data_IF_975546351821
#
_entry.id   IF_975546351821
#
_cell.length_a   1.000
_cell.length_b   1.000
_cell.length_c   1.000
_cell.angle_alpha   90.00
_cell.angle_beta   90.00
_cell.angle_gamma   90.00
#
_symmetry.space_group_name_H-M   'P 1'
#
loop_
_entity.id
_entity.type
_entity.pdbx_description
1 polymer ?
#
# COMPACT_ATOMS: atom_id res chain seq x y z
N UNK A 1 -9.04 34.69 -36.47
CA UNK A 1 -10.22 34.41 -36.66
C UNK A 1 -10.75 32.92 -35.83
N UNK A 2 -11.03 33.12 -34.42
CA UNK A 2 -11.40 31.86 -33.48
C UNK A 2 -12.58 31.20 -34.20
N UNK A 3 -12.04 29.85 -34.01
CA UNK A 3 -13.20 29.23 -34.08
C UNK A 3 -12.97 28.07 -32.80
N UNK A 4 -14.09 28.04 -32.19
CA UNK A 4 -14.37 27.39 -31.08
C UNK A 4 -14.13 26.43 -30.30
N UNK A 5 -13.10 26.30 -29.39
CA UNK A 5 -13.67 24.94 -28.52
C UNK A 5 -15.55 24.69 -27.91
N UNK A 6 -15.71 23.53 -28.30
CA UNK A 6 -16.79 22.91 -27.93
C UNK A 6 -16.84 21.80 -26.61
N UNK A 7 -15.28 21.24 -26.48
CA UNK A 7 -15.23 20.01 -25.33
C UNK A 7 -14.74 20.83 -24.56
N UNK A 8 -14.52 22.43 -24.13
CA UNK A 8 -14.06 22.40 -22.52
C UNK A 8 -15.30 23.41 -22.03
N UNK A 9 -16.44 23.35 -22.62
CA UNK A 9 -17.60 24.34 -22.32
C UNK A 9 -18.76 23.18 -21.54
N UNK A 10 -18.76 22.02 -21.85
CA UNK A 10 -19.37 20.93 -21.10
C UNK A 10 -18.35 20.96 -19.37
N UNK A 11 -17.62 21.51 -19.17
CA UNK A 11 -16.82 21.18 -17.85
C UNK A 11 -16.69 22.39 -16.97
N UNK A 12 -17.78 23.16 -17.28
CA UNK A 12 -17.84 24.29 -16.51
C UNK A 12 -19.18 25.03 -16.08
N UNK A 13 -20.14 24.06 -16.49
CA UNK A 13 -21.56 24.24 -16.17
C UNK A 13 -22.18 23.44 -15.42
N UNK A 14 -21.51 22.16 -15.13
CA UNK A 14 -21.65 21.15 -13.90
C UNK A 14 -21.48 21.64 -12.08
N UNK A 15 -20.73 22.88 -12.32
CA UNK A 15 -20.60 23.89 -11.40
C UNK A 15 -21.92 24.36 -9.91
N UNK A 16 -23.39 24.29 -11.04
CA UNK A 16 -24.43 24.64 -10.63
C UNK A 16 -24.75 23.86 -9.52
N UNK A 17 -24.96 23.70 -8.32
CA UNK A 17 -25.62 23.37 -7.26
C UNK A 17 -26.39 21.58 -7.74
N UNK A 18 -25.57 20.94 -7.73
CA UNK A 18 -25.80 19.36 -7.86
C UNK A 18 -26.41 19.09 -6.76
N UNK A 19 -27.67 18.66 -6.92
CA UNK A 19 -28.36 17.76 -5.92
C UNK A 19 -28.06 16.60 -6.26
N UNK A 20 -26.94 16.08 -5.07
CA UNK A 20 -27.04 14.68 -4.75
C UNK A 20 -28.14 13.75 -5.34
N UNK A 21 -27.89 12.51 -5.98
CA UNK A 21 -28.44 11.69 -6.25
C UNK A 21 -29.72 11.22 -5.28
N UNK A 22 -31.12 11.19 -5.63
CA UNK A 22 -31.68 10.71 -4.17
C UNK A 22 -31.83 9.34 -3.36
N UNK A 23 -31.59 8.82 -2.25
CA UNK A 23 -31.47 7.99 -2.07
C UNK A 23 -32.56 6.94 -1.83
N UNK A 24 -31.96 5.25 -2.41
CA UNK A 24 -32.49 3.98 -2.45
C UNK A 24 -33.64 3.82 -1.41
N UNK A 25 -34.26 3.08 -1.84
CA UNK A 25 -35.30 2.68 -0.75
C UNK A 25 -36.63 3.58 0.08
N UNK A 26 -36.21 4.86 -0.67
CA UNK A 26 -37.43 6.23 0.44
C UNK A 26 -36.24 6.80 0.96
N UNK A 27 -34.37 6.34 1.40
CA UNK A 27 -34.20 7.06 2.18
C UNK A 27 -33.80 6.34 3.82
N UNK A 28 -34.91 5.06 3.65
CA UNK A 28 -34.61 4.02 4.91
C UNK A 28 -33.91 3.15 5.32
N UNK A 29 -32.45 3.42 5.41
CA UNK A 29 -31.56 2.22 6.11
C UNK A 29 -32.21 1.49 6.79
N UNK A 30 -31.58 0.29 6.73
CA UNK A 30 -31.94 -1.40 7.78
C UNK A 30 -31.38 -1.32 8.66
N UNK A 31 -30.16 -0.32 9.03
CA UNK A 31 -29.26 -0.63 10.06
C UNK A 31 -28.70 0.62 10.40
N UNK A 32 -28.05 1.47 9.46
CA UNK A 32 -27.23 2.48 9.78
C UNK A 32 -28.13 3.84 10.40
N UNK A 33 -27.87 4.50 11.24
CA UNK A 33 -28.47 5.81 11.87
C UNK A 33 -28.18 6.79 11.49
N UNK A 34 -28.97 7.84 10.59
CA UNK A 34 -28.87 9.21 10.37
C UNK A 34 -29.16 10.18 11.49
N UNK A 35 -27.66 11.60 11.41
CA UNK A 35 -28.11 12.35 11.74
C UNK A 35 -29.12 13.24 11.21
N UNK A 36 -29.11 14.51 12.40
CA UNK A 36 -30.07 15.02 12.39
C UNK A 36 -30.14 16.02 11.17
N UNK A 37 -31.04 15.65 9.63
CA UNK A 37 -31.18 16.42 8.50
C UNK A 37 -30.40 16.12 7.59
N UNK A 38 -29.75 14.83 7.80
CA UNK A 38 -29.34 13.37 6.81
C UNK A 38 -30.23 12.74 6.29
N UNK A 39 -30.86 12.60 5.53
CA UNK A 39 -31.83 11.38 4.08
C UNK A 39 -31.05 11.04 3.91
N UNK A 40 -29.30 10.90 4.02
CA UNK A 40 -28.53 9.60 2.70
C UNK A 40 -28.60 9.75 1.43
N UNK A 41 -28.81 11.49 0.97
CA UNK A 41 -28.47 11.49 -0.49
C UNK A 41 -27.57 11.31 -0.30
N UNK A 42 -26.46 10.88 -1.37
CA UNK A 42 -25.17 10.59 -2.19
C UNK A 42 -24.71 9.49 -1.50
N UNK A 43 -25.47 8.47 -0.76
CA UNK A 43 -24.55 7.47 -0.17
C UNK A 43 -24.93 6.12 -1.13
N UNK A 44 -23.59 5.47 -1.20
CA UNK A 44 -24.17 3.63 -1.71
C UNK A 44 -25.39 3.25 -1.42
N UNK A 45 -26.15 2.45 -2.10
CA UNK A 45 -26.99 1.52 -1.89
C UNK A 45 -26.46 0.21 -0.80
N UNK A 46 -25.13 0.31 -0.83
CA UNK A 46 -24.52 -0.82 0.22
C UNK A 46 -25.21 -0.12 1.50
N UNK A 47 -24.92 0.97 1.82
CA UNK A 47 -25.54 1.25 3.24
C UNK A 47 -26.61 1.30 3.54
N UNK A 48 -27.75 1.23 2.80
CA UNK A 48 -29.09 1.20 2.92
C UNK A 48 -29.29 -0.07 3.82
N UNK A 49 -28.56 -1.13 2.99
CA UNK A 49 -28.53 -2.81 3.29
C UNK A 49 -28.50 -3.02 5.02
N UNK A 50 -28.10 -4.16 5.26
CA UNK A 50 -27.91 -4.62 6.61
C UNK A 50 -26.77 -5.15 6.76
N UNK A 51 -25.69 -4.69 7.12
CA UNK A 51 -24.15 -5.07 7.36
C UNK A 51 -24.21 -6.55 8.31
N UNK A 52 -24.76 -7.21 8.79
CA UNK A 52 -24.67 -8.21 9.71
C UNK A 52 -24.71 -9.10 8.32
N UNK A 53 -25.60 -9.07 7.46
CA UNK A 53 -26.04 -10.43 6.35
C UNK A 53 -25.10 -9.88 4.78
N UNK A 54 -24.62 -8.42 5.22
CA UNK A 54 -24.21 -7.81 3.28
C UNK A 54 -22.81 -9.03 3.34
N UNK A 55 -22.82 -9.19 1.89
CA UNK A 55 -21.57 -9.38 0.93
C UNK A 55 -21.26 -9.28 0.24
N UNK A 56 -21.66 -7.96 -0.11
CA UNK A 56 -21.08 -7.38 -1.57
C UNK A 56 -21.21 -8.03 -2.38
N UNK A 57 -22.00 -7.38 -3.97
CA UNK A 57 -21.62 -8.00 -5.26
C UNK A 57 -20.56 -8.24 -5.58
N UNK A 58 -19.85 -9.52 -6.25
CA UNK A 58 -18.83 -9.82 -6.84
C UNK A 58 -18.74 -9.48 -8.18
N UNK A 59 -17.58 -8.32 -8.52
CA UNK A 59 -17.39 -8.36 -9.91
C UNK A 59 -17.25 -9.57 -10.71
N UNK A 60 -17.35 -9.27 -12.47
CA UNK A 60 -17.05 -9.98 -13.36
C UNK A 60 -16.46 -11.31 -13.06
N UNK A 61 -15.04 -11.25 -12.24
CA UNK A 61 -14.17 -12.29 -12.34
C UNK A 61 -14.38 -13.03 -10.86
N UNK A 62 -15.60 -12.78 -10.01
CA UNK A 62 -15.94 -13.39 -8.90
C UNK A 62 -15.49 -12.65 -7.63
N UNK A 63 -14.25 -11.92 -7.59
CA UNK A 63 -14.04 -11.35 -6.92
C UNK A 63 -14.68 -9.89 -6.21
N UNK A 64 -14.09 -9.88 -4.91
CA UNK A 64 -15.14 -8.82 -3.93
C UNK A 64 -14.35 -7.80 -3.60
N UNK A 65 -14.02 -6.55 -4.10
CA UNK A 65 -12.92 -5.25 -3.72
C UNK A 65 -13.94 -4.26 -2.52
N UNK A 66 -12.53 -3.97 -1.49
CA UNK A 66 -13.70 -2.61 -1.12
C UNK A 66 -15.34 -2.80 -0.24
N UNK A 67 -14.79 -3.77 0.82
CA UNK A 67 -15.99 -4.78 0.94
C UNK A 67 -17.09 -4.84 0.12
N UNK A 68 -17.03 -4.72 -1.16
CA UNK A 68 -18.29 -4.81 -1.90
C UNK A 68 -19.29 -3.73 -2.19
N UNK A 69 -18.21 -2.52 -1.93
CA UNK A 69 -19.15 -1.05 -1.36
C UNK A 69 -19.36 -0.35 -3.03
N UNK A 70 -18.66 -0.31 -3.48
CA UNK A 70 -18.24 0.09 -5.29
C UNK A 70 -18.94 -0.66 -6.13
N UNK A 71 -19.38 -0.13 -7.12
CA UNK A 71 -18.86 -1.13 -8.75
C UNK A 71 -17.68 -1.25 -8.94
N UNK A 72 -17.84 -1.71 -10.14
CA UNK A 72 -16.70 -2.70 -10.47
C UNK A 72 -16.56 -1.52 -12.74
N UNK A 73 -15.46 -1.77 -13.39
CA UNK A 73 -15.34 -1.64 -14.34
C UNK A 73 -15.22 -2.36 -15.19
N UNK A 74 -14.79 -2.40 -16.64
CA UNK A 74 -14.19 -3.46 -17.74
C UNK A 74 -13.30 -4.57 -16.94
N UNK A 75 -12.49 -4.57 -16.20
CA UNK A 75 -11.30 -4.90 -15.83
C UNK A 75 -11.68 -5.33 -14.39
N UNK A 76 -12.89 -4.90 -13.96
CA UNK A 76 -12.93 -5.54 -12.28
C UNK A 76 -12.28 -5.09 -11.12
N UNK A 77 -11.77 -3.82 -11.84
CA UNK A 77 -11.49 -3.11 -10.86
C UNK A 77 -12.52 -2.30 -10.17
N UNK A 78 -12.03 -1.82 -8.80
CA UNK A 78 -13.49 -0.64 -7.99
C UNK A 78 -13.49 0.56 -8.82
N UNK A 79 -14.48 0.86 -9.23
CA UNK A 79 -14.50 2.25 -9.58
C UNK A 79 -15.17 3.32 -8.35
N UNK A 80 -13.89 3.98 -7.86
CA UNK A 80 -14.14 4.90 -7.02
C UNK A 80 -14.59 6.36 -7.53
N UNK A 81 -16.40 6.55 -6.73
CA UNK A 81 -16.61 7.73 -6.75
C UNK A 81 -16.34 9.00 -7.91
N UNK A 82 -16.56 8.29 -9.21
CA UNK A 82 -16.53 8.88 -10.32
C UNK A 82 -17.00 10.55 -10.76
N UNK A 83 -18.46 10.84 -9.73
CA UNK A 83 -19.12 11.86 -10.02
C UNK A 83 -18.48 12.86 -8.69
N UNK A 84 -18.29 12.60 -7.75
CA UNK A 84 -17.57 13.10 -6.92
C UNK A 84 -18.78 13.60 -5.57
N UNK A 85 -19.35 12.37 -5.81
CA UNK A 85 -20.76 12.44 -5.29
C UNK A 85 -20.46 12.34 -3.46
N UNK A 86 -19.37 11.08 -3.02
CA UNK A 86 -18.67 11.19 -1.77
C UNK A 86 -18.03 12.06 -1.56
N UNK A 87 -17.38 12.98 -2.04
CA UNK A 87 -16.67 14.09 -1.68
C UNK A 87 -17.91 15.33 -1.53
N UNK A 88 -18.79 15.64 -2.30
CA UNK A 88 -20.20 16.63 -2.12
C UNK A 88 -20.52 16.16 -0.39
N UNK A 89 -21.21 14.93 -0.50
CA UNK A 89 -21.74 14.22 0.86
C UNK A 89 -20.99 14.51 1.60
N UNK A 90 -19.91 14.52 1.84
CA UNK A 90 -18.53 14.71 2.89
C UNK A 90 -18.45 16.03 3.42
N UNK A 91 -18.35 17.13 2.20
CA UNK A 91 -19.17 18.78 2.23
C UNK A 91 -19.90 18.62 3.07
N UNK A 92 -20.88 18.25 2.55
CA UNK A 92 -22.14 18.58 3.48
C UNK A 92 -22.66 18.21 4.61
N UNK A 93 -21.74 16.87 5.39
CA UNK A 93 -22.47 16.33 5.85
C UNK A 93 -21.34 16.37 7.35
N UNK A 94 -20.35 16.48 7.03
CA UNK A 94 -18.78 16.32 7.90
C UNK A 94 -19.21 16.97 9.10
N UNK A 95 -19.71 18.50 9.00
CA UNK A 95 -19.85 19.34 10.65
C UNK A 95 -21.23 18.31 11.59
N UNK A 96 -21.90 17.65 10.84
CA UNK A 96 -22.97 16.83 11.80
C UNK A 96 -22.64 15.83 12.15
N UNK A 97 -21.29 15.16 12.01
CA UNK A 97 -20.56 13.78 11.83
C UNK A 97 -19.29 13.92 13.06
N UNK A 98 -18.86 15.65 13.19
CA UNK A 98 -17.71 15.72 13.96
C UNK A 98 -17.31 15.64 15.44
N UNK A 99 -16.81 14.91 16.00
CA UNK A 99 -17.07 14.52 17.72
C UNK A 99 -17.14 12.95 17.68
N UNK A 100 -18.34 12.80 18.78
CA UNK A 100 -18.54 11.87 19.22
C UNK A 100 -20.05 11.23 18.36
N UNK A 101 -20.27 11.32 17.52
CA UNK A 101 -21.77 10.60 16.54
C UNK A 101 -20.66 10.18 15.38
N UNK A 102 -20.67 8.48 15.37
CA UNK A 102 -20.56 8.29 14.27
C UNK A 102 -21.21 8.52 12.77
N UNK A 103 -20.70 8.58 11.54
CA UNK A 103 -21.05 8.80 10.20
C UNK A 103 -21.93 7.24 9.92
N UNK A 104 -22.88 7.52 9.19
CA UNK A 104 -23.78 6.19 8.43
C UNK A 104 -22.69 5.52 8.13
N UNK A 105 -21.31 5.39 7.14
CA UNK A 105 -20.62 4.79 6.32
C UNK A 105 -19.61 4.15 7.67
N UNK A 106 -18.97 4.83 8.81
CA UNK A 106 -18.30 4.20 9.80
C UNK A 106 -19.22 2.93 10.63
N UNK A 107 -20.75 3.47 11.10
CA UNK A 107 -21.84 2.39 11.55
C UNK A 107 -21.54 0.98 11.11
N UNK A 108 -21.29 0.82 9.40
CA UNK A 108 -21.75 0.15 8.78
C UNK A 108 -20.37 -1.07 8.52
N UNK A 109 -19.24 0.01 8.52
CA UNK A 109 -17.87 -0.79 8.44
C UNK A 109 -17.28 -0.99 9.37
N UNK A 110 -17.86 -0.46 10.85
CA UNK A 110 -17.58 -1.11 12.44
C UNK A 110 -18.06 -2.59 12.31
N UNK A 111 -19.49 -2.66 11.60
CA UNK A 111 -20.15 -4.70 11.79
C UNK A 111 -19.00 -5.19 10.67
N UNK A 112 -18.96 -4.58 9.69
CA UNK A 112 -18.19 -5.77 9.03
C UNK A 112 -16.98 -6.01 9.31
N UNK A 113 -15.99 -5.07 9.94
CA UNK A 113 -14.82 -5.67 10.62
C UNK A 113 -14.68 -6.13 11.59
N UNK A 114 -16.24 -5.88 12.52
CA UNK A 114 -15.99 -6.98 13.59
C UNK A 114 -16.75 -8.50 13.10
N UNK A 115 -17.45 -8.21 12.17
CA UNK A 115 -17.91 -9.56 11.75
C UNK A 115 -16.32 -10.19 10.66
N UNK A 116 -15.76 -9.51 10.19
CA UNK A 116 -14.43 -10.22 9.56
C UNK A 116 -12.94 -10.76 10.59
N UNK A 117 -13.06 -9.89 12.02
CA UNK A 117 -12.47 -10.32 13.16
C UNK A 117 -12.94 -11.34 13.80
N UNK A 118 -13.96 -11.89 13.60
CA UNK A 118 -14.78 -13.44 14.43
C UNK A 118 -14.30 -14.02 13.46
N UNK A 119 -14.41 -13.74 12.41
CA UNK A 119 -14.10 -15.09 11.30
C UNK A 119 -12.99 -15.69 11.36
N UNK A 120 -12.20 -14.70 11.21
CA UNK A 120 -10.35 -14.85 11.33
C UNK A 120 -10.02 -15.25 12.77
N UNK A 121 -10.86 -15.29 13.95
CA UNK A 121 -10.54 -15.76 15.54
C UNK A 121 -10.72 -17.11 15.29
N UNK A 122 -11.93 -17.62 14.56
CA UNK A 122 -12.68 -19.28 14.05
C UNK A 122 -11.61 -19.43 13.41
N UNK A 123 -10.86 -18.82 12.38
CA UNK A 123 -10.02 -19.52 11.40
C UNK A 123 -9.24 -20.61 11.83
N UNK A 124 -9.30 -21.86 11.40
CA UNK A 124 -7.89 -23.05 11.59
C UNK A 124 -7.20 -22.64 10.05
N UNK A 125 -5.79 -22.22 10.59
CA UNK A 125 -5.07 -21.89 9.25
C UNK A 125 -4.55 -23.48 8.85
N UNK A 126 -4.63 -24.68 9.30
CA UNK A 126 -4.44 -25.85 8.85
C UNK A 126 -2.29 -25.57 8.51
N UNK A 127 -1.84 -24.81 9.47
CA UNK A 127 -0.95 -24.61 9.45
C UNK A 127 0.31 -24.22 7.89
N UNK A 128 -0.94 -23.14 6.93
CA UNK A 128 -0.34 -22.53 6.26
C UNK A 128 0.38 -20.77 7.00
N UNK A 129 0.05 -20.83 8.17
CA UNK A 129 0.98 -20.22 8.58
C UNK A 129 2.44 -20.33 8.65
N UNK A 130 3.06 -21.41 8.73
CA UNK A 130 3.93 -22.66 9.11
C UNK A 130 4.94 -22.40 7.33
N UNK A 131 3.93 -22.54 6.79
CA UNK A 131 4.44 -23.16 5.06
C UNK A 131 4.76 -22.11 4.06
N UNK A 132 5.70 -21.82 3.40
CA UNK A 132 6.05 -21.09 2.49
C UNK A 132 5.40 -21.51 1.33
N UNK A 133 4.61 -20.12 0.52
CA UNK A 133 4.31 -19.76 -0.63
C UNK A 133 5.24 -18.64 -1.54
N UNK A 134 4.50 -19.86 -2.76
CA UNK A 134 5.32 -18.87 -3.59
C UNK A 134 4.43 -17.91 -4.54
N UNK A 135 4.37 -17.04 -4.26
CA UNK A 135 3.67 -16.12 -4.98
C UNK A 135 3.95 -14.51 -6.29
N UNK A 136 2.92 -14.61 -6.97
CA UNK A 136 2.88 -13.52 -8.53
C UNK A 136 2.19 -12.74 -8.54
N UNK A 137 2.80 -11.79 -7.45
CA UNK A 137 2.03 -10.43 -7.92
C UNK A 137 2.23 -9.68 -9.71
N UNK A 138 1.39 -9.01 -9.77
CA UNK A 138 1.53 -8.23 -11.23
C UNK A 138 0.73 -6.69 -11.19
N UNK A 139 1.09 -5.74 -11.49
CA UNK A 139 0.06 -4.62 -11.64
C UNK A 139 -0.95 -4.80 -12.79
N UNK A 140 -2.20 -4.53 -12.24
CA UNK A 140 -3.53 -4.61 -12.99
C UNK A 140 -3.33 -3.71 -14.17
N UNK A 141 -3.95 -4.14 -15.55
CA UNK A 141 -3.95 -3.00 -16.67
C UNK A 141 -2.38 -2.21 -17.02
N UNK A 142 -1.93 -2.97 -16.39
CA UNK A 142 -0.09 -2.71 -17.33
C UNK A 142 0.23 -4.27 -18.09
N UNK A 143 -0.15 -4.30 -19.50
CA UNK A 143 -0.37 -5.37 -20.15
C UNK A 143 0.60 -4.74 -21.23
N UNK A 144 1.39 -5.90 -21.67
CA UNK A 144 2.39 -5.98 -23.13
C UNK A 144 0.98 -5.51 -24.57
N UNK A 145 1.57 -5.40 -25.45
CA UNK A 145 0.64 -5.38 -27.05
C UNK A 145 0.08 -6.81 -27.16
N UNK A 146 0.25 -8.35 -26.20
CA UNK A 146 0.17 -9.36 -26.44
C UNK A 146 -1.09 -9.81 -25.55
N UNK A 147 -1.47 -8.72 -24.61
CA UNK A 147 -2.01 -9.23 -23.55
C UNK A 147 -1.49 -9.50 -22.20
N UNK A 148 -0.23 -10.10 -22.31
CA UNK A 148 0.69 -10.49 -21.63
C UNK A 148 0.92 -9.42 -20.11
N UNK A 149 1.40 -9.80 -18.59
CA UNK A 149 1.59 -8.61 -17.73
C UNK A 149 2.47 -8.12 -17.88
N UNK A 150 3.09 -7.08 -18.46
CA UNK A 150 4.67 -5.94 -18.52
C UNK A 150 5.43 -5.70 -17.24
N UNK A 151 4.79 -6.08 -16.00
CA UNK A 151 5.47 -5.69 -15.07
C UNK A 151 4.56 -6.26 -13.96
N UNK A 152 5.65 -7.76 -13.15
CA UNK A 152 5.37 -8.60 -12.16
C UNK A 152 6.74 -8.86 -11.80
N UNK A 153 6.48 -9.35 -10.55
CA UNK A 153 7.00 -10.37 -9.68
C UNK A 153 6.96 -11.71 -9.05
N UNK A 154 7.96 -12.46 -9.34
CA UNK A 154 7.49 -14.07 -8.63
C UNK A 154 8.39 -13.96 -7.25
N UNK A 155 8.05 -14.33 -6.46
CA UNK A 155 8.85 -14.80 -5.22
C UNK A 155 8.36 -15.48 -3.78
N UNK A 156 9.03 -16.26 -3.33
CA UNK A 156 9.05 -17.28 -1.97
C UNK A 156 9.02 -16.66 -0.97
N UNK A 157 8.02 -16.65 0.13
CA UNK A 157 8.42 -16.60 2.03
C UNK A 157 7.54 -17.00 2.35
N UNK A 158 7.77 -16.83 3.70
CA UNK A 158 6.77 -17.90 4.86
C UNK A 158 5.07 -17.11 4.50
N UNK A 159 4.27 -17.73 4.70
CA UNK A 159 2.51 -17.40 5.06
C UNK A 159 2.44 -16.75 6.30
N UNK A 160 3.46 -17.38 7.24
CA UNK A 160 3.23 -16.46 8.66
C UNK A 160 3.74 -15.28 8.73
N UNK A 161 4.38 -14.47 7.49
CA UNK A 161 4.75 -13.30 8.16
C UNK A 161 3.43 -12.09 8.48
N UNK A 162 3.60 -11.26 8.72
CA UNK A 162 2.67 -10.38 9.28
C UNK A 162 2.89 -9.38 8.34
N UNK A 163 1.24 -8.72 7.89
CA UNK A 163 1.13 -8.48 6.67
C UNK A 163 2.03 -6.72 6.29
N UNK A 164 2.00 -5.91 7.95
CA UNK A 164 2.53 -4.97 8.06
C UNK A 164 4.34 -5.24 7.52
N UNK A 165 4.81 -6.51 8.09
CA UNK A 165 6.20 -6.83 7.49
C UNK A 165 6.13 -6.88 6.23
N UNK A 166 5.28 -7.77 5.69
CA UNK A 166 5.08 -7.90 4.54
C UNK A 166 5.54 -7.10 3.22
N UNK A 167 4.36 -6.03 3.51
CA UNK A 167 4.64 -4.52 2.88
C UNK A 167 5.39 -3.96 3.03
N UNK A 168 6.40 -3.74 4.70
CA UNK A 168 7.19 -2.47 4.32
C UNK A 168 8.58 -3.47 4.09
N UNK A 169 8.77 -4.44 4.32
CA UNK A 169 10.01 -5.58 3.99
C UNK A 169 10.41 -6.21 2.94
N UNK A 170 9.23 -6.30 2.28
CA UNK A 170 9.06 -8.02 0.91
C UNK A 170 8.74 -6.81 -0.15
N UNK A 171 6.98 -6.46 0.13
CA UNK A 171 6.28 -5.97 -1.49
C UNK A 171 6.95 -5.07 -1.56
N UNK A 172 6.85 -3.71 -1.00
CA UNK A 172 7.49 -2.76 -1.78
C UNK A 172 8.84 -2.53 -2.03
N UNK A 173 10.02 -3.27 -1.66
CA UNK A 173 10.97 -3.28 -1.91
C UNK A 173 11.50 -4.22 -3.17
N UNK A 174 10.53 -5.35 -3.44
CA UNK A 174 11.06 -6.13 -4.47
C UNK A 174 9.97 -5.49 -5.87
N UNK A 175 8.99 -4.83 -5.46
CA UNK A 175 8.27 -4.23 -6.64
C UNK A 175 8.94 -2.87 -6.90
N UNK A 176 9.52 -2.34 -6.32
CA UNK A 176 10.62 -1.01 -6.23
C UNK A 176 10.52 0.30 -6.18
N UNK A 177 9.13 0.10 -5.02
CA UNK A 177 8.33 1.05 -4.23
C UNK A 177 9.43 2.08 -2.81
N UNK A 178 9.31 3.23 -2.60
CA UNK A 178 10.17 4.34 -1.38
C UNK A 178 8.99 3.26 -0.19
N UNK A 179 10.07 2.75 0.52
CA UNK A 179 9.01 2.40 2.20
C UNK A 179 8.30 3.43 2.66
N UNK A 180 7.64 3.52 3.07
CA UNK A 180 6.78 4.54 3.99
C UNK A 180 6.84 5.97 3.74
N UNK A 181 6.26 5.94 2.22
CA UNK A 181 5.91 6.89 1.22
C UNK A 181 4.20 6.84 1.09
N UNK A 182 3.74 6.15 0.89
CA UNK A 182 2.31 6.09 0.52
C UNK A 182 1.11 5.46 1.23
N UNK A 183 0.23 5.23 1.42
CA UNK A 183 -0.60 4.70 2.15
C UNK A 183 -0.98 2.86 1.19
N UNK A 184 -1.60 2.24 1.58
CA UNK A 184 -1.97 0.78 1.72
C UNK A 184 -2.95 0.42 2.13
N UNK A 185 -3.48 -0.68 1.11
CA UNK A 185 -4.55 -1.92 1.52
C UNK A 185 -4.00 -2.95 1.31
N UNK A 186 -3.83 -4.03 1.64
CA UNK A 186 -4.29 -5.56 1.61
C UNK A 186 -6.47 -5.71 1.18
N UNK A 187 -6.13 -6.27 -0.05
CA UNK A 187 -7.94 -7.04 0.22
C UNK A 187 -7.55 -8.41 -0.24
N UNK A 188 -8.99 -9.26 0.63
CA UNK A 188 -9.05 -10.13 0.72
C UNK A 188 -10.25 -10.34 0.12
N UNK A 189 -9.62 -10.67 -1.66
CA UNK A 189 -10.52 -10.85 -2.80
C UNK A 189 -12.05 -11.89 -2.74
N UNK A 190 -12.01 -12.45 -1.73
CA UNK A 190 -13.46 -13.91 -1.39
C UNK A 190 -14.16 -12.85 -0.61
N UNK A 191 -14.01 -11.89 -0.44
CA UNK A 191 -15.19 -10.93 0.69
C UNK A 191 -14.87 -9.22 0.62
N UNK A 192 -13.78 -9.03 0.25
CA UNK A 192 -13.56 -7.52 -0.10
C UNK A 192 -12.79 -6.98 1.12
N UNK A 193 -12.41 -7.89 2.42
CA UNK A 193 -12.12 -6.79 3.55
C UNK A 193 -10.96 -6.27 3.36
N UNK A 194 -10.88 -5.14 3.60
CA UNK A 194 -9.50 -4.21 3.89
C UNK A 194 -8.64 -4.54 4.90
N UNK A 195 -7.61 -4.35 4.53
CA UNK A 195 -6.18 -4.69 6.10
C UNK A 195 -5.09 -3.24 5.29
N UNK A 196 -5.22 -2.54 6.84
CA UNK A 196 -4.13 -1.59 6.01
C UNK A 196 -3.53 -1.08 7.44
N UNK A 197 -2.53 -0.27 7.82
CA UNK A 197 -1.46 -0.01 9.13
C UNK A 197 -2.78 0.92 9.90
N UNK A 198 -2.75 0.24 11.20
CA UNK A 198 -3.62 1.31 12.29
C UNK A 198 -3.28 2.62 12.38
N UNK A 199 -2.01 3.50 11.93
CA UNK A 199 -1.67 4.49 12.12
C UNK A 199 -1.10 4.65 10.54
N UNK A 200 -1.41 6.14 10.18
CA UNK A 200 -0.39 6.75 8.94
C UNK A 200 -0.59 7.63 8.73
N UNK A 201 0.52 8.33 8.50
CA UNK A 201 0.51 10.18 8.36
C UNK A 201 0.84 10.58 6.92
N UNK A 202 1.01 9.46 6.15
CA UNK A 202 1.16 9.70 4.50
C UNK A 202 -0.36 10.56 4.17
N UNK A 203 0.19 11.40 3.45
CA UNK A 203 -0.48 12.69 2.54
C UNK A 203 -2.08 12.07 2.29
N UNK A 204 -1.89 10.78 1.62
CA UNK A 204 -2.84 10.25 0.96
C UNK A 204 -3.70 9.64 1.44
N UNK A 205 -3.71 9.68 2.85
CA UNK A 205 -4.68 8.92 3.70
C UNK A 205 -5.80 9.80 3.84
N UNK A 206 -6.10 10.83 3.25
CA UNK A 206 -7.13 11.82 2.97
C UNK A 206 -8.19 11.32 1.95
N UNK A 207 -7.31 10.03 1.20
CA UNK A 207 -8.38 9.45 0.15
C UNK A 207 -9.03 7.89 0.96
N UNK A 208 -8.71 7.65 2.36
CA UNK A 208 -9.54 6.76 2.59
C UNK A 208 -10.77 6.15 2.29
N UNK A 209 -11.58 7.53 2.34
CA UNK A 209 -13.10 7.40 2.37
C UNK A 209 -13.59 6.97 0.90
N UNK A 210 -12.73 7.05 -0.22
CA UNK A 210 -12.71 6.73 -1.51
C UNK A 210 -12.59 5.38 -1.48
N UNK A 211 -11.61 4.70 -0.61
CA UNK A 211 -11.17 3.45 -0.85
C UNK A 211 -11.82 2.22 -0.45
N UNK A 212 -12.70 2.42 0.82
CA UNK A 212 -13.58 1.65 2.26
C UNK A 212 -14.12 2.00 2.90
N UNK A 213 -13.64 3.70 3.24
CA UNK A 213 -14.07 4.12 4.68
C UNK A 213 -12.79 3.34 5.69
N UNK A 214 -12.69 2.38 6.02
CA UNK A 214 -11.78 1.72 6.89
C UNK A 214 -11.84 0.46 7.07
N UNK A 215 -10.11 -0.04 7.88
CA UNK A 215 -9.76 -1.24 7.13
C UNK A 215 -9.42 -1.77 8.52
N UNK A 216 -9.29 -3.26 8.50
CA UNK A 216 -7.87 -4.17 9.72
C UNK A 216 -6.79 -2.91 9.89
N UNK A 217 -6.25 -3.85 11.23
CA UNK A 217 -4.92 -3.19 11.26
C UNK A 217 -4.18 -4.18 10.95
N UNK A 218 -3.10 -4.49 9.68
CA UNK A 218 -2.89 -5.06 9.56
C UNK A 218 -1.54 -6.23 9.61
N UNK A 219 -0.95 -4.88 11.01
CA UNK A 219 0.09 -5.59 11.74
C UNK A 219 -0.42 -6.76 12.94
N UNK A 220 -1.99 -6.92 12.83
CA UNK A 220 -2.75 -7.80 14.16
C UNK A 220 -2.54 -9.31 12.74
N UNK A 221 -2.58 -9.11 11.76
CA UNK A 221 -3.10 -10.27 10.77
C UNK A 221 -1.26 -10.86 9.85
N UNK A 222 -1.45 -12.13 9.70
CA UNK A 222 -0.85 -12.80 8.78
C UNK A 222 -1.01 -12.66 7.52
N UNK A 223 -0.42 -13.02 6.16
CA UNK A 223 -0.36 -13.27 5.07
C UNK A 223 -1.65 -14.38 4.47
N UNK A 224 -1.40 -15.40 5.47
CA UNK A 224 -1.92 -16.56 6.03
C UNK A 224 -3.66 -16.79 5.92
N UNK A 225 -4.01 -15.65 6.41
CA UNK A 225 -5.58 -15.20 6.49
C UNK A 225 -6.09 -14.78 5.12
N UNK A 226 -5.31 -14.59 3.97
CA UNK A 226 -5.76 -13.39 2.58
C UNK A 226 -6.05 -15.16 2.00
N UNK A 227 -5.45 -15.97 2.12
CA UNK A 227 -5.59 -17.21 1.08
C UNK A 227 -5.70 -18.19 2.05
N UNK A 228 -6.68 -19.64 1.21
CA UNK A 228 -6.91 -20.97 1.60
C UNK A 228 -6.11 -21.79 0.40
N UNK A 229 -6.25 -21.45 -0.12
CA UNK A 229 -5.23 -22.49 -1.72
C UNK A 229 -4.50 -21.82 -2.46
N UNK A 230 -3.95 -22.67 -3.59
CA UNK A 230 -3.09 -22.17 -4.75
C UNK A 230 -4.50 -21.99 -5.84
N UNK A 231 -3.95 -20.51 -6.22
CA UNK A 231 -4.81 -20.15 -7.23
C UNK A 231 -6.12 -19.08 -6.62
N UNK A 232 -5.69 -18.96 -4.85
CA UNK A 232 -6.08 -17.65 -4.38
C UNK A 232 -5.55 -16.63 -4.68
N UNK A 233 -6.61 -15.52 -5.23
CA UNK A 233 -5.92 -14.17 -5.64
C UNK A 233 -6.26 -13.24 -3.95
N UNK A 234 -5.02 -12.24 -3.67
CA UNK A 234 -5.15 -11.31 -2.81
C UNK A 234 -5.20 -9.73 -3.98
N UNK A 235 -5.75 -8.47 -3.30
CA UNK A 235 -5.39 -7.50 -4.17
C UNK A 235 -4.89 -6.55 -3.14
N UNK A 236 -3.58 -5.84 -3.79
CA UNK A 236 -2.61 -4.99 -3.27
C UNK A 236 -3.23 -3.45 -4.23
N UNK A 237 -3.35 -2.46 -3.19
CA UNK A 237 -3.47 -0.93 -3.39
C UNK A 237 -2.50 -0.14 -2.55
N UNK A 238 -1.68 0.31 -3.77
CA UNK A 238 -0.52 1.18 -2.83
C UNK A 238 -0.88 2.37 -3.65
N UNK A 239 -0.83 3.80 -2.95
CA UNK A 239 -1.17 4.73 -3.21
C UNK A 239 -2.35 5.30 -3.17
N UNK A 240 -3.27 5.39 -2.21
CA UNK A 240 -4.42 6.31 -2.34
C UNK A 240 -5.00 7.36 -3.04
N UNK A 241 -3.57 8.02 -3.57
CA UNK A 241 -3.95 8.82 -4.94
C UNK A 241 -4.17 8.87 -6.03
N UNK A 242 -3.09 7.67 -6.26
CA UNK A 242 -2.74 7.07 -7.47
C UNK A 242 -3.69 5.90 -8.11
N UNK A 243 -3.82 5.14 -6.78
CA UNK A 243 -4.44 3.58 -6.98
C UNK A 243 -3.82 2.58 -7.90
N UNK A 244 -2.11 2.97 -7.55
CA UNK A 244 -1.36 1.49 -8.03
C UNK A 244 -2.50 -0.07 -7.71
N UNK A 245 -2.85 -0.53 -8.38
CA UNK A 245 -3.72 -1.80 -8.27
C UNK A 245 -2.85 -2.51 -8.69
N UNK A 246 -2.53 -3.99 -7.80
CA UNK A 246 -2.06 -5.07 -7.92
C UNK A 246 -2.62 -6.07 -7.58
N UNK A 247 -2.50 -7.61 -8.31
CA UNK A 247 -3.08 -8.46 -8.14
C UNK A 247 -1.79 -9.80 -7.37
N UNK A 248 -2.13 -9.99 -6.75
CA UNK A 248 -1.05 -11.02 -5.58
C UNK A 248 -1.54 -12.59 -6.22
N UNK A 249 -1.60 -13.42 -6.61
CA UNK A 249 -1.79 -14.39 -6.39
C UNK A 249 -0.84 -15.88 -6.25
N UNK A 250 -1.83 -16.34 -5.15
CA UNK A 250 -1.08 -17.81 -4.72
C UNK A 250 -0.70 -18.65 -5.76
N UNK A 251 0.32 -18.97 -6.25
CA UNK A 251 0.94 -19.89 -7.18
C UNK A 251 0.86 -21.29 -6.60
N UNK A 252 1.34 -21.44 -5.54
CA UNK A 252 2.03 -23.21 -4.87
C UNK A 252 2.45 -22.62 -3.38
N UNK A 253 1.52 -23.58 -2.94
CA UNK A 253 2.03 -23.41 -1.27
C UNK A 253 2.93 -24.69 -0.59
N UNK A 254 3.98 -24.29 -0.36
CA UNK A 254 4.98 -25.74 -0.53
C UNK A 254 4.94 -26.14 0.92
N UNK A 255 5.41 -27.93 0.73
CA UNK A 255 4.56 -28.71 2.30
C UNK A 255 5.83 -28.19 3.25
N UNK A 256 5.36 -27.88 4.67
CA UNK A 256 6.30 -27.33 5.82
C UNK A 256 7.50 -28.38 6.03
N UNK A 257 7.12 -28.96 5.78
CA UNK A 257 8.90 -29.88 5.62
C UNK A 257 10.01 -29.41 4.41
N UNK A 258 9.69 -28.89 3.73
CA UNK A 258 9.93 -28.25 2.17
C UNK A 258 10.59 -26.37 2.78
N UNK A 259 9.44 -26.21 3.72
CA UNK A 259 9.94 -25.03 4.02
C UNK A 259 10.97 -24.41 5.08
N UNK A 260 11.38 -23.05 4.55
CA UNK A 260 12.44 -22.45 4.98
C UNK A 260 12.17 -21.25 5.71
N UNK A 261 11.08 -20.30 5.04
CA UNK A 261 10.67 -19.18 5.66
C UNK A 261 11.66 -18.17 5.01
N UNK A 262 12.61 -18.23 4.19
CA UNK A 262 13.49 -17.13 3.35
C UNK A 262 12.88 -16.66 2.42
N UNK A 263 13.18 -15.37 2.40
CA UNK A 263 12.33 -14.60 1.20
C UNK A 263 13.11 -14.68 0.16
N UNK A 264 12.33 -15.03 -1.20
CA UNK A 264 13.86 -15.50 -2.04
C UNK A 264 12.99 -14.72 -3.58
N UNK A 265 13.16 -14.08 -3.94
CA UNK A 265 13.38 -13.28 -5.38
C UNK A 265 13.41 -14.69 -6.41
N UNK A 266 12.07 -14.89 -7.32
CA UNK A 266 12.29 -16.40 -8.47
C UNK A 266 12.85 -15.63 -9.48
N UNK A 267 12.09 -14.39 -10.16
CA UNK A 267 11.93 -13.99 -11.27
C UNK A 267 10.98 -12.74 -11.22
N UNK A 268 11.36 -12.19 -12.34
CA UNK A 268 10.44 -10.99 -12.91
C UNK A 268 10.29 -10.11 -14.05
N UNK A 269 9.98 -9.33 -13.96
CA UNK A 269 9.93 -8.39 -15.40
C UNK A 269 9.39 -7.01 -15.28
N UNK A 270 10.46 -6.23 -15.90
CA UNK A 270 9.48 -4.69 -16.18
C UNK A 270 10.07 -3.41 -14.69
N UNK A 271 9.71 -2.46 -14.75
CA UNK A 271 10.80 -1.93 -13.79
C UNK A 271 9.54 -0.95 -13.53
N UNK A 272 9.93 -0.72 -12.11
CA UNK A 272 8.29 -0.19 -11.07
C UNK A 272 7.98 1.41 -11.71
N UNK A 273 6.79 1.64 -12.03
CA UNK A 273 6.43 2.62 -12.18
C UNK A 273 6.95 3.65 -11.64
N UNK A 274 7.47 5.24 -11.89
CA UNK A 274 7.96 6.00 -10.60
C UNK A 274 6.84 6.51 -9.94
N UNK A 275 7.13 6.73 -8.50
CA UNK A 275 6.35 7.16 -7.74
C UNK A 275 5.34 8.31 -7.93
N UNK A 276 3.84 8.89 -7.62
CA UNK A 276 3.32 9.39 -8.15
C UNK A 276 3.27 9.75 -10.03
N UNK A 277 3.08 8.93 -10.20
CA UNK A 277 2.88 8.30 -12.06
C UNK A 277 1.31 8.56 -12.22
N UNK A 278 0.43 9.08 -11.71
CA UNK A 278 -0.88 8.83 -11.91
C UNK A 278 -1.39 7.29 -11.85
N UNK A 279 -1.12 6.23 -11.20
CA UNK A 279 -1.78 4.57 -11.18
C UNK A 279 -1.34 4.20 -12.69
N UNK A 280 -2.20 2.92 -12.51
CA UNK A 280 -2.33 1.96 -13.49
C UNK A 280 -2.84 2.53 -14.53
N UNK A 281 -4.20 3.25 -14.47
CA UNK A 281 -5.13 3.17 -15.64
C UNK A 281 -4.46 4.49 -16.21
N UNK A 282 -3.20 5.38 -16.28
CA UNK A 282 -2.63 6.10 -16.56
C UNK A 282 -1.27 5.73 -17.44
N UNK A 283 -0.40 4.83 -16.49
CA UNK A 283 0.53 4.00 -16.79
C UNK A 283 0.55 2.98 -17.93
N UNK A 284 -0.64 2.17 -18.38
CA UNK A 284 -0.43 1.16 -19.00
C UNK A 284 -0.22 2.15 -20.73
N UNK A 285 -1.48 3.14 -20.83
CA UNK A 285 -1.10 4.53 -22.16
C UNK A 285 -0.17 5.26 -21.94
N UNK A 286 0.45 5.35 -20.96
CA UNK A 286 1.69 5.75 -20.94
C UNK A 286 3.24 5.14 -21.85
N UNK A 287 2.94 3.58 -21.32
CA UNK A 287 3.89 2.78 -22.01
C UNK A 287 3.45 2.18 -23.50
N UNK A 288 1.61 2.71 -23.90
CA UNK A 288 1.75 2.32 -25.08
C UNK A 288 2.35 3.64 -26.36
N UNK A 289 2.04 4.63 -25.40
CA UNK A 289 2.88 5.86 -26.39
C UNK A 289 4.33 5.83 -26.27
N UNK A 290 4.93 4.91 -24.79
CA UNK A 290 6.72 5.21 -25.36
C UNK A 290 6.97 3.90 -26.15
N UNK A 291 5.90 2.83 -26.43
CA UNK A 291 6.61 1.94 -27.21
C UNK A 291 6.72 2.52 -29.12
N UNK A 292 5.23 3.20 -29.29
CA UNK A 292 5.33 4.38 -30.24
C UNK A 292 6.21 5.64 -30.76
N UNK A 293 6.56 5.77 -29.67
CA UNK A 293 7.29 7.24 -29.53
C UNK A 293 8.67 7.16 -30.56
N UNK A 294 9.32 8.09 -30.93
CA UNK A 294 10.93 8.95 -30.97
C UNK A 294 11.49 8.82 -30.10
N UNK A 295 12.70 8.40 -30.71
CA UNK A 295 13.88 8.13 -29.56
C UNK A 295 13.89 9.59 -28.83
N UNK A 296 14.03 10.69 -29.36
CA UNK A 296 13.72 11.88 -28.64
C UNK A 296 12.79 12.01 -27.17
N UNK A 297 11.49 11.30 -28.29
CA UNK A 297 10.37 11.42 -26.98
C UNK A 297 10.81 10.45 -26.12
N UNK A 298 11.24 9.63 -26.65
CA UNK A 298 11.66 8.01 -25.53
C UNK A 298 12.44 8.78 -24.49
N UNK A 299 13.70 9.55 -24.56
CA UNK A 299 14.26 10.03 -23.58
C UNK A 299 13.75 11.01 -22.58
N UNK A 300 12.75 11.70 -23.34
CA UNK A 300 11.89 12.45 -22.26
C UNK A 300 11.21 12.09 -21.20
N UNK A 301 10.74 10.66 -21.79
CA UNK A 301 9.83 10.08 -21.13
C UNK A 301 10.36 9.17 -20.07
N UNK A 302 11.56 8.69 -19.84
CA UNK A 302 12.44 7.95 -18.96
C UNK A 302 12.97 9.04 -18.56
N UNK A 303 13.21 10.30 -18.72
CA UNK A 303 13.84 11.34 -17.65
C UNK A 303 12.41 11.75 -16.59
N UNK A 304 11.22 11.29 -17.06
CA UNK A 304 10.01 11.43 -16.12
C UNK A 304 9.79 10.59 -14.90
N UNK A 305 10.48 9.35 -15.65
CA UNK A 305 10.30 8.30 -14.36
C UNK A 305 11.25 8.11 -13.24
N UNK A 306 12.71 8.59 -14.19
CA UNK A 306 13.69 9.22 -13.04
C UNK A 306 13.72 10.08 -12.47
N UNK A 307 12.98 11.07 -12.76
CA UNK A 307 12.91 11.86 -11.60
C UNK A 307 12.28 12.27 -10.56
N UNK A 308 11.50 10.57 -10.44
CA UNK A 308 10.47 10.34 -9.41
C UNK A 308 11.54 9.74 -8.29
N UNK A 309 11.12 10.02 -6.82
CA UNK A 309 12.13 9.20 -5.44
C UNK A 309 12.25 7.61 -5.63
N UNK A 310 11.54 6.97 -5.92
CA UNK A 310 12.13 5.74 -6.31
C UNK A 310 13.22 5.79 -7.32
N UNK A 311 13.53 6.58 -8.13
CA UNK A 311 14.69 6.51 -9.16
C UNK A 311 16.18 7.29 -8.68
N UNK A 312 15.90 7.69 -7.58
CA UNK A 312 17.25 8.63 -7.15
C UNK A 312 18.44 8.12 -7.09
N UNK A 313 18.43 7.00 -6.80
CA UNK A 313 19.68 6.13 -6.90
C UNK A 313 19.74 5.38 -8.11
N UNK A 314 19.23 5.69 -9.28
CA UNK A 314 19.14 5.13 -10.58
C UNK A 314 20.85 5.63 -11.46
N UNK A 315 21.45 4.79 -11.98
CA UNK A 315 22.70 5.00 -12.77
C UNK A 315 22.47 5.87 -13.92
N UNK A 316 23.73 7.09 -14.09
CA UNK A 316 23.08 7.70 -15.24
C UNK A 316 24.11 6.70 -16.06
N UNK A 317 24.15 7.20 -17.80
CA UNK A 317 22.76 8.08 -18.45
C UNK A 317 21.47 7.01 -18.18
N UNK A 318 20.48 8.09 -17.90
CA UNK A 318 19.09 7.91 -18.48
C UNK A 318 18.67 6.37 -20.05
N UNK A 319 19.58 6.95 -20.61
CA UNK A 319 19.70 5.81 -21.77
C UNK A 319 19.68 4.31 -21.56
N UNK A 320 20.51 4.18 -20.31
CA UNK A 320 20.42 2.55 -19.41
C UNK A 320 18.96 2.33 -18.77
N UNK A 321 18.08 3.34 -19.12
CA UNK A 321 16.70 2.50 -18.47
C UNK A 321 15.34 2.37 -19.51
N UNK A 322 15.52 1.15 -19.07
CA UNK A 322 14.31 0.43 -20.17
C UNK A 322 13.50 -0.03 -19.25
N UNK A 323 11.95 0.20 -19.50
CA UNK A 323 11.19 -0.20 -18.61
C UNK A 323 10.41 -1.11 -18.71
N UNK A 324 11.05 -2.60 -19.58
CA UNK A 324 11.18 -3.73 -19.94
C UNK A 324 11.74 -4.56 -19.63
N UNK A 325 12.70 -3.93 -18.82
CA UNK A 325 14.00 -4.52 -17.81
C UNK A 325 13.68 -4.68 -16.36
N UNK A 326 14.10 -6.08 -15.77
CA UNK A 326 14.05 -6.64 -14.38
C UNK A 326 15.53 -7.01 -13.91
N UNK A 327 16.02 -5.93 -13.01
CA UNK A 327 17.62 -6.81 -12.87
C UNK A 327 17.06 -7.32 -11.14
N UNK A 328 17.45 -8.46 -10.96
CA UNK A 328 17.41 -9.67 -9.99
C UNK A 328 18.02 -9.43 -8.81
N UNK A 329 20.02 -9.28 -9.08
CA UNK A 329 21.05 -8.98 -8.33
C UNK A 329 20.32 -7.34 -7.83
N UNK A 330 19.60 -6.44 -8.28
CA UNK A 330 19.41 -4.89 -7.61
C UNK A 330 17.87 -5.35 -6.74
N UNK A 331 16.93 -6.65 -7.37
CA UNK A 331 16.02 -6.41 -6.28
C UNK A 331 16.46 -6.96 -5.04
N UNK A 332 17.46 -7.91 -5.31
CA UNK A 332 17.50 -8.62 -4.14
C UNK A 332 18.31 -7.97 -3.20
N UNK A 333 18.83 -6.52 -3.87
CA UNK A 333 20.02 -5.50 -2.76
C UNK A 333 18.40 -5.12 -1.92
N UNK A 334 17.80 -4.14 -2.84
CA UNK A 334 16.51 -3.06 -2.02
C UNK A 334 15.74 -4.36 -1.10
N UNK A 335 15.73 -5.55 -1.31
CA UNK A 335 15.17 -6.62 -0.30
C UNK A 335 15.95 -6.95 0.75
N UNK A 336 17.20 -6.94 0.62
CA UNK A 336 17.91 -7.30 1.45
C UNK A 336 18.48 -5.75 2.84
N UNK A 337 18.81 -4.56 1.83
CA UNK A 337 18.91 -3.22 2.66
C UNK A 337 17.10 -3.70 3.85
N UNK A 338 15.70 -3.96 3.27
CA UNK A 338 14.72 -3.45 3.76
C UNK A 338 14.82 -4.85 4.93
N UNK A 339 15.56 -5.75 5.05
CA UNK A 339 15.22 -6.76 6.07
C UNK A 339 16.87 -6.16 7.20
N UNK A 340 17.67 -5.65 7.02
CA UNK A 340 18.18 -5.24 7.53
C UNK A 340 18.33 -3.82 8.24
N UNK A 341 17.31 -3.29 7.68
CA UNK A 341 16.78 -1.70 8.55
C UNK A 341 15.60 -1.98 9.18
N UNK A 342 15.53 -1.20 10.23
CA UNK A 342 14.36 -1.05 11.24
C UNK A 342 13.18 -1.15 10.27
N UNK A 343 11.78 -1.06 11.27
CA UNK A 343 10.70 -1.08 10.54
C UNK A 343 10.30 0.59 10.33
N UNK A 344 9.45 0.72 9.11
CA UNK A 344 9.34 2.07 9.08
C UNK A 344 7.86 2.12 9.82
N UNK A 345 8.39 3.69 10.68
CA UNK A 345 7.41 4.47 11.58
C UNK A 345 6.19 4.86 10.77
N UNK A 346 4.88 4.19 10.91
CA UNK A 346 3.80 4.55 9.93
C UNK A 346 3.10 6.18 10.31
N UNK A 347 3.46 6.07 11.19
CA UNK A 347 2.96 7.47 11.76
C UNK A 347 3.87 8.92 11.35
N UNK A 348 4.82 8.58 11.03
CA UNK A 348 5.62 9.75 10.51
C UNK A 348 6.32 9.18 9.05
N UNK A 349 5.34 8.70 8.25
CA UNK A 349 5.31 8.96 6.59
C UNK A 349 6.78 9.73 5.98
N UNK A 350 7.14 8.93 4.86
CA UNK A 350 7.75 10.47 4.05
C UNK A 350 7.28 11.21 3.61
N UNK A 351 7.98 12.19 3.37
CA UNK A 351 7.31 13.57 2.78
C UNK A 351 7.73 14.23 2.31
N UNK A 352 8.08 14.90 0.92
CA UNK A 352 8.75 16.36 0.87
C UNK A 352 8.10 17.15 1.19
N UNK A 353 8.72 18.73 1.88
CA UNK A 353 8.28 19.45 2.47
C UNK A 353 8.81 20.89 1.31
N UNK A 354 8.26 21.72 0.55
CA UNK A 354 9.00 22.78 0.48
C UNK A 354 8.72 24.25 1.55
N UNK A 355 9.16 24.24 2.51
CA UNK A 355 9.66 25.18 3.57
C UNK A 355 8.81 27.05 2.99
N UNK A 356 7.65 27.21 3.46
CA UNK A 356 7.90 28.68 3.20
C UNK A 356 7.79 29.16 4.29
N UNK A 357 8.75 29.27 5.32
CA UNK A 357 9.64 30.07 6.22
C UNK A 357 10.34 29.12 6.82
N UNK A 358 11.51 29.19 7.53
CA UNK A 358 12.53 28.18 7.99
C UNK A 358 12.09 27.84 9.69
N UNK A 359 11.63 26.57 9.78
CA UNK A 359 11.50 26.24 11.00
C UNK A 359 10.41 27.21 11.55
N UNK A 360 8.95 26.50 11.05
CA UNK A 360 7.58 26.51 11.11
C UNK A 360 6.91 26.21 12.51
N UNK A 361 6.30 26.53 12.83
CA UNK A 361 5.47 25.84 14.34
C UNK A 361 4.89 24.27 14.06
N UNK A 362 4.65 23.66 12.46
CA UNK A 362 4.28 22.77 12.16
C UNK A 362 5.43 21.33 12.85
N UNK A 363 6.50 22.10 12.67
CA UNK A 363 7.69 20.85 13.57
C UNK A 363 7.55 21.07 14.42
N UNK A 364 7.30 21.51 15.45
CA UNK A 364 7.90 21.93 17.12
C UNK A 364 6.26 20.93 17.48
N UNK A 365 4.85 21.21 16.27
CA UNK A 365 3.99 20.31 16.74
C UNK A 365 4.06 19.24 16.45
N UNK A 366 5.21 18.51 15.05
CA UNK A 366 5.33 17.13 14.97
C UNK A 366 6.34 16.70 16.06
N UNK A 367 7.07 17.19 16.67
CA UNK A 367 7.70 16.78 17.72
C UNK A 367 7.34 16.56 18.41
N UNK A 368 5.86 17.24 19.38
CA UNK A 368 5.13 16.67 20.43
C UNK A 368 4.84 15.59 20.65
N UNK A 369 4.46 15.02 19.09
CA UNK A 369 4.23 13.63 19.02
C UNK A 369 5.08 12.77 19.04
N UNK A 370 5.77 12.63 18.97
CA UNK A 370 6.96 11.37 18.60
C UNK A 370 6.83 10.93 19.79
N UNK A 371 6.35 9.05 19.74
CA UNK A 371 7.06 8.54 20.91
C UNK A 371 8.74 8.15 20.92
N UNK A 372 8.79 7.78 21.97
CA UNK A 372 10.59 7.55 22.96
C UNK A 372 11.20 6.81 22.25
N UNK A 373 12.03 7.84 21.58
CA UNK A 373 13.10 6.99 20.85
C UNK A 373 12.58 7.18 19.07
N UNK A 374 11.92 7.74 19.06
CA UNK A 374 11.36 8.42 17.70
C UNK A 374 12.17 9.48 17.38
N UNK A 375 12.86 9.71 15.76
CA UNK A 375 13.25 11.03 15.68
C UNK A 375 12.96 11.24 14.22
N UNK A 376 12.62 12.60 14.08
CA UNK A 376 12.53 13.40 12.15
C UNK A 376 13.77 13.32 11.77
N UNK A 377 13.69 12.94 10.47
CA UNK A 377 15.20 12.89 10.08
C UNK A 377 14.35 14.05 8.63
N UNK A 378 15.34 15.04 8.75
CA UNK A 378 15.52 15.58 7.42
C UNK A 378 16.70 15.60 6.45
N UNK A 379 16.36 15.09 5.23
CA UNK A 379 17.58 15.08 4.19
C UNK A 379 16.78 16.33 2.99
N UNK A 380 17.95 16.99 2.86
CA UNK A 380 18.12 18.47 1.78
C UNK A 380 18.31 18.12 0.56
N UNK A 381 17.65 18.53 -0.36
CA UNK A 381 17.79 18.58 -1.68
C UNK A 381 18.85 19.13 -1.95
N UNK A 382 19.81 19.00 -2.68
CA UNK A 382 21.24 19.59 -2.37
C UNK A 382 20.83 20.93 -3.54
N UNK A 383 19.77 20.68 -4.75
CA UNK A 383 19.87 21.68 -6.00
C UNK A 383 18.57 22.56 -6.12
N UNK A 384 17.92 22.27 -4.63
CA UNK A 384 15.89 22.50 -4.42
C UNK A 384 16.25 23.52 -3.50
N UNK A 385 14.84 24.21 -2.93
CA UNK A 385 14.49 24.64 -1.90
C UNK A 385 13.81 23.86 -0.65
N UNK A 386 13.66 22.54 -0.86
CA UNK A 386 12.45 21.71 -0.08
C UNK A 386 14.01 20.13 0.44
N UNK A 387 13.38 19.91 1.38
CA UNK A 387 13.75 18.64 1.53
C UNK A 387 12.81 17.68 2.20
N UNK A 388 13.31 16.18 2.30
CA UNK A 388 12.55 14.52 2.88
C UNK A 388 12.56 15.10 3.98
N UNK A 389 11.33 14.42 4.65
CA UNK A 389 11.57 14.11 6.10
C UNK A 389 10.65 12.79 6.14
N UNK A 390 11.47 12.13 7.18
CA UNK A 390 10.54 10.80 7.55
C UNK A 390 10.59 10.60 8.80
N UNK A 391 9.96 9.80 9.56
CA UNK A 391 10.31 9.86 11.21
C UNK A 391 10.91 8.19 11.10
N UNK A 392 12.01 7.99 11.90
CA UNK A 392 13.17 6.92 12.33
C UNK A 392 12.65 6.53 13.88
N UNK A 393 13.16 5.56 14.04
CA UNK A 393 12.97 4.67 15.86
C UNK A 393 14.62 3.79 15.64
N UNK A 394 15.06 4.24 16.97
CA UNK A 394 16.38 3.93 17.24
C UNK A 394 15.93 2.56 18.08
N UNK A 395 14.24 2.41 18.86
CA UNK A 395 13.87 1.15 19.29
C UNK A 395 14.59 -0.07 18.09
N UNK A 396 14.19 -1.06 18.90
CA UNK A 396 14.17 -2.28 18.52
C UNK A 396 12.52 -2.90 18.04
N UNK A 397 12.21 -3.32 17.41
CA UNK A 397 11.23 -3.56 16.86
C UNK A 397 10.89 -4.68 17.39
N UNK A 398 9.57 -4.79 17.79
CA UNK A 398 8.61 -5.71 18.25
C UNK A 398 8.21 -7.02 17.62
N UNK A 399 8.64 -8.06 18.26
CA UNK A 399 8.64 -10.00 18.42
C UNK A 399 8.28 -10.28 17.69
N UNK A 400 6.75 -9.61 17.06
CA UNK A 400 5.74 -10.14 16.15
C UNK A 400 5.79 -9.17 14.95
N UNK A 401 6.38 -8.23 15.09
CA UNK A 401 6.46 -7.32 13.48
C UNK A 401 7.88 -7.51 13.34
N UNK A 402 8.44 -8.42 13.31
CA UNK A 402 9.97 -8.59 12.84
C UNK A 402 10.45 -9.93 12.27
N UNK A 403 11.16 -10.09 11.34
CA UNK A 403 11.80 -10.73 10.59
C UNK A 403 13.43 -11.18 10.46
N UNK A 404 13.98 -12.70 10.44
CA UNK A 404 15.10 -12.61 10.35
C UNK A 404 15.88 -11.67 8.84
N UNK A 405 16.75 -10.97 9.70
CA UNK A 405 17.56 -9.45 8.96
C UNK A 405 18.04 -9.64 7.36
N UNK A 406 18.43 -11.36 7.83
CA UNK A 406 19.28 -12.16 6.44
C UNK A 406 18.79 -13.05 5.61
N UNK A 407 17.45 -13.42 6.13
CA UNK A 407 16.91 -14.41 5.03
C UNK A 407 15.38 -13.84 4.86
N UNK A 408 14.54 -12.59 5.88
CA UNK A 408 13.36 -12.79 5.96
C UNK A 408 12.10 -13.53 6.48
N UNK A 409 12.96 -14.42 7.08
CA UNK A 409 11.77 -15.91 8.18
C UNK A 409 11.37 -14.84 9.19
N UNK A 410 10.02 -15.28 9.78
CA UNK A 410 9.17 -14.62 10.86
C UNK A 410 9.36 -15.54 11.85
N UNK A 411 10.02 -15.43 12.86
CA UNK A 411 9.96 -16.21 14.12
C UNK A 411 9.94 -15.35 15.60
N UNK A 412 9.30 -15.01 15.67
CA UNK A 412 8.98 -14.02 16.95
C UNK A 412 9.59 -15.01 17.92
N UNK A 413 9.86 -16.50 18.55
CA UNK A 413 10.50 -16.83 19.20
C UNK A 413 11.75 -16.89 19.58
N UNK A 414 12.25 -17.49 18.06
CA UNK A 414 13.55 -18.04 17.76
C UNK A 414 14.29 -16.97 17.21
N UNK A 415 14.02 -15.90 17.26
CA UNK A 415 14.62 -14.72 16.73
C UNK A 415 15.41 -13.96 18.16
N UNK A 416 17.06 -14.11 17.60
CA UNK A 416 17.81 -13.61 18.55
C UNK A 416 17.99 -12.55 18.19
N UNK A 417 18.72 -11.20 19.28
CA UNK A 417 19.29 -9.75 18.71
C UNK A 417 20.77 -9.68 18.35
N UNK A 418 21.16 -8.95 17.67
CA UNK A 418 22.29 -8.39 17.51
C UNK A 418 23.30 -7.92 18.94
N UNK A 419 23.83 -8.67 19.52
CA UNK A 419 24.75 -8.10 20.86
C UNK A 419 25.65 -6.56 20.68
N UNK A 420 25.77 -5.97 19.42
CA UNK A 420 26.34 -4.58 19.15
C UNK A 420 25.28 -4.36 19.71
N UNK A 421 24.40 -3.56 18.57
CA UNK A 421 23.47 -2.66 18.54
C UNK A 421 22.25 -2.67 19.13
N UNK A 422 21.54 -4.51 19.64
CA UNK A 422 20.53 -4.39 20.45
C UNK A 422 19.21 -3.93 19.20
N UNK A 423 19.21 -4.17 18.08
CA UNK A 423 18.05 -3.66 17.41
C UNK A 423 17.38 -5.02 16.14
N UNK A 424 18.51 -5.53 15.46
CA UNK A 424 18.30 -6.55 14.15
C UNK A 424 18.01 -7.73 15.24
N UNK A 425 17.48 -8.55 14.08
CA UNK A 425 17.17 -9.84 14.85
C UNK A 425 17.57 -11.25 13.62
N UNK A 426 17.93 -12.01 13.78
CA UNK A 426 18.36 -13.06 12.99
C UNK A 426 18.09 -14.81 13.83
N UNK A 427 17.44 -15.53 13.28
CA UNK A 427 16.98 -16.86 13.40
C UNK A 427 18.06 -17.83 13.84
N UNK A 428 19.11 -17.43 12.82
CA UNK A 428 20.47 -18.08 13.29
C UNK A 428 21.63 -17.45 13.43
N UNK A 429 23.05 -18.06 14.41
CA UNK A 429 24.17 -17.53 14.40
C UNK A 429 24.72 -17.58 13.38
N UNK A 430 24.23 -18.13 12.14
CA UNK A 430 24.84 -18.36 10.80
C UNK A 430 24.38 -17.01 9.57
N UNK A 431 22.96 -16.77 9.87
CA UNK A 431 22.60 -15.80 9.22
C UNK A 431 23.22 -14.51 9.96
N UNK A 432 23.45 -14.31 11.23
CA UNK A 432 24.11 -13.09 11.93
C UNK A 432 25.44 -12.71 11.48
N UNK A 433 26.26 -14.31 11.32
CA UNK A 433 27.75 -14.14 10.56
C UNK A 433 27.35 -13.75 8.56
N UNK A 434 26.69 -13.87 8.72
CA UNK A 434 26.59 -13.70 7.08
C UNK A 434 26.04 -12.17 6.57
N UNK A 435 25.34 -11.93 7.40
CA UNK A 435 24.90 -10.67 7.61
C UNK A 435 26.07 -9.53 7.77
N UNK A 436 26.54 -9.85 9.04
CA UNK A 436 27.47 -9.24 9.57
C UNK A 436 28.86 -8.91 8.56
N UNK A 437 29.07 -9.92 7.57
CA UNK A 437 30.48 -9.53 6.46
C UNK A 437 29.64 -8.88 5.19
N UNK A 438 28.43 -8.81 5.38
CA UNK A 438 27.94 -8.25 3.92
C UNK A 438 27.70 -6.88 4.44
N UNK A 439 26.72 -6.22 5.37
CA UNK A 439 26.36 -5.29 5.61
C UNK A 439 26.72 -4.80 6.77
N UNK A 440 26.06 -5.46 7.92
CA UNK A 440 26.06 -5.15 9.01
C UNK A 440 27.04 -4.43 9.80
N UNK A 441 27.62 -5.04 9.74
CA UNK A 441 29.45 -4.44 10.38
C UNK A 441 29.59 -2.88 10.38
N UNK A 442 28.96 -2.26 9.03
CA UNK A 442 29.25 -1.13 9.07
C UNK A 442 27.86 0.04 9.19
N UNK A 443 26.49 -1.22 9.26
CA UNK A 443 25.89 -0.13 10.15
C UNK A 443 25.27 -0.59 11.25
N UNK A 444 25.72 -1.35 12.12
CA UNK A 444 25.93 -1.84 13.53
C UNK A 444 26.90 -0.50 14.18
N UNK A 445 26.28 0.17 14.52
CA UNK A 445 26.89 1.62 15.35
C UNK A 445 28.03 0.97 16.13
N UNK A 446 29.52 2.02 15.80
CA UNK A 446 30.56 2.00 17.15
C UNK A 446 29.76 2.56 18.12
N UNK A 447 28.76 3.36 17.79
CA UNK A 447 27.94 4.43 18.85
C UNK A 447 27.47 4.10 19.81
N UNK A 448 26.98 2.46 20.08
CA UNK A 448 26.37 1.69 21.31
C UNK A 448 27.78 0.21 22.19
N UNK A 449 28.93 0.68 21.37
CA UNK A 449 30.29 -0.35 21.74
C UNK A 449 30.61 0.34 22.86
N UNK A 450 30.37 1.61 23.65
CA UNK A 450 30.61 1.82 24.97
C UNK A 450 30.43 0.63 25.90
N UNK A 451 31.28 -0.28 26.72
CA UNK A 451 31.10 -0.91 27.41
C UNK A 451 31.35 -0.47 28.67
#
# INVERSE_FOLDING_TARGET
>A
MLTSNSALKDFTDDFGGGNLPPPPYGGRPKYVKFGPGDKGEGLSHAFFEDPRIYKGTPGSRGQIHSWGLYPYDEDNLPIYDVSGESLFRQMKYQVLYMGTRQSPQQQFIDVLMDRKRKEIAALDLNGLDKQDVILHVKFTNVNSKNGEPRIWRRFRLSGGIKLSVFQDKVLAPILGWVRNFHCYVFTDLRDGALFGPETSSSVDRVHLTHIGYDYLPDEKFMLSHLFAKEGDQIGYLYDFGDKWFHEITVEKIIPQEESDGEVKILDGKGMCPGENMNGCHSFGPFLEEYDKATPARKVEMKREILACPNYNAFGKPPSLFDPDSFSLPEAAKRLADALGSANSVRSGAKVFNMPIAPDGVADAFKRMHLKKGQHIMKDYDPEGLGYWEETTSSRKDKRDETVCAACGKPSPEELKVCGGCHQVRYCCPEHQKTHWKAVHKNQCSRKYMKK
#
